data_IF_503667723799
#
_entry.id   IF_503667723799
#
_cell.length_a   1.000
_cell.length_b   1.000
_cell.length_c   1.000
_cell.angle_alpha   90.00
_cell.angle_beta   90.00
_cell.angle_gamma   90.00
#
_symmetry.space_group_name_H-M   'P 1'
#
loop_
_entity.id
_entity.type
_entity.pdbx_description
1 polymer ?
#
# COMPACT_ATOMS: atom_id res chain seq x y z
N UNK A 1 17.04 9.08 -24.24
CA UNK A 1 15.58 8.20 -23.94
C UNK A 1 15.59 7.22 -23.66
N UNK A 2 15.58 6.98 -21.72
CA UNK A 2 15.23 5.66 -21.64
C UNK A 2 14.45 5.65 -19.66
N UNK A 3 12.84 6.13 -20.26
CA UNK A 3 12.28 6.43 -18.87
C UNK A 3 10.77 5.55 -19.65
N UNK A 4 10.60 5.27 -20.58
CA UNK A 4 9.03 4.87 -20.88
C UNK A 4 8.56 3.46 -20.90
N UNK A 5 9.85 2.41 -20.71
CA UNK A 5 9.91 1.01 -20.74
C UNK A 5 9.82 0.27 -19.63
N UNK A 6 9.84 0.91 -18.18
CA UNK A 6 9.67 1.21 -17.12
C UNK A 6 8.48 1.42 -16.75
N UNK A 7 8.08 2.04 -16.70
CA UNK A 7 6.37 2.71 -16.70
C UNK A 7 5.22 1.09 -17.38
N UNK A 8 5.60 0.60 -18.89
CA UNK A 8 4.74 -0.43 -19.34
C UNK A 8 4.61 -1.18 -18.58
N UNK A 9 5.92 -2.11 -18.36
CA UNK A 9 5.77 -3.22 -17.52
C UNK A 9 5.69 -3.39 -16.00
N UNK A 10 5.42 -2.14 -15.15
CA UNK A 10 4.73 -2.37 -14.33
C UNK A 10 3.02 -2.12 -14.40
N UNK A 11 2.16 -1.71 -15.45
CA UNK A 11 1.06 -1.90 -15.69
C UNK A 11 0.65 -2.75 -16.59
N UNK A 12 1.12 -3.37 -16.98
CA UNK A 12 0.65 -5.00 -17.49
C UNK A 12 0.90 -6.03 -16.51
N UNK A 13 1.53 -5.96 -15.24
CA UNK A 13 1.73 -6.82 -14.31
C UNK A 13 0.85 -6.41 -13.46
N UNK A 14 0.42 -5.33 -13.07
CA UNK A 14 -1.12 -5.19 -12.43
C UNK A 14 -2.10 -5.40 -12.99
N UNK A 15 -2.29 -5.54 -14.44
CA UNK A 15 -3.78 -6.11 -15.49
C UNK A 15 -4.02 -7.77 -15.24
N UNK A 16 -2.56 -8.23 -15.02
CA UNK A 16 -2.41 -10.00 -14.95
C UNK A 16 -2.23 -10.27 -13.51
N UNK A 17 -1.72 -9.43 -12.60
CA UNK A 17 -2.07 -10.06 -11.40
C UNK A 17 -2.99 -10.88 -10.59
N UNK A 18 -2.54 -11.97 -10.29
CA UNK A 18 -3.56 -12.55 -9.03
C UNK A 18 -3.65 -11.88 -8.69
N UNK A 19 -5.01 -11.80 -7.66
CA UNK A 19 -5.17 -11.23 -6.67
C UNK A 19 -4.37 -10.86 -5.26
N UNK A 20 -4.18 -12.09 -4.96
CA UNK A 20 -3.48 -11.91 -3.97
C UNK A 20 -1.77 -11.11 -4.25
N UNK A 21 -1.31 -11.09 -5.31
CA UNK A 21 -0.17 -10.33 -5.42
C UNK A 21 -0.54 -9.15 -5.42
N UNK A 22 -1.69 -8.85 -5.96
CA UNK A 22 -1.71 -7.31 -5.80
C UNK A 22 -1.66 -7.02 -4.32
N UNK A 23 -2.76 -7.84 -3.66
CA UNK A 23 -2.45 -7.24 -2.07
C UNK A 23 -0.81 -7.20 -1.56
N UNK A 24 -0.06 -7.90 -1.90
CA UNK A 24 1.37 -8.38 -1.36
C UNK A 24 1.68 -7.32 -1.65
N UNK A 25 1.64 -6.48 -2.79
CA UNK A 25 1.94 -5.28 -3.35
C UNK A 25 1.61 -4.34 -2.87
N UNK A 26 0.86 -4.33 -2.11
CA UNK A 26 0.08 -3.30 -1.59
C UNK A 26 0.82 -3.22 -0.12
N UNK A 27 1.09 -4.01 0.46
CA UNK A 27 2.11 -4.43 1.33
C UNK A 27 3.11 -3.67 1.16
N UNK A 28 4.22 -4.84 0.51
CA UNK A 28 4.99 -4.01 0.12
C UNK A 28 5.07 -2.52 -0.17
N UNK A 29 4.62 -1.47 -0.57
CA UNK A 29 4.72 -0.46 -0.73
C UNK A 29 4.22 0.39 0.24
N UNK A 30 3.14 -0.19 0.90
CA UNK A 30 2.65 0.50 2.73
C UNK A 30 4.31 0.75 3.67
N UNK A 31 4.95 -0.65 3.62
CA UNK A 31 6.30 -0.49 4.28
C UNK A 31 7.29 0.18 3.83
N UNK A 32 7.39 -0.32 2.34
CA UNK A 32 8.24 1.26 1.65
C UNK A 32 7.89 2.86 2.08
N UNK A 33 6.51 2.88 2.33
CA UNK A 33 6.14 4.53 2.15
C UNK A 33 6.44 4.56 3.90
N UNK A 34 6.42 4.28 4.76
CA UNK A 34 6.44 4.02 6.04
C UNK A 34 7.98 3.98 6.44
N UNK A 35 9.03 3.31 5.98
CA UNK A 35 10.25 3.22 5.87
C UNK A 35 11.01 5.04 5.48
N UNK A 36 10.26 5.24 3.95
CA UNK A 36 10.56 6.66 3.64
C UNK A 36 9.87 7.72 4.61
N UNK A 37 8.77 7.71 5.04
CA UNK A 37 8.51 8.42 6.20
C UNK A 37 9.42 8.50 7.65
N UNK A 38 9.95 7.07 7.94
CA UNK A 38 11.00 7.35 9.22
C UNK A 38 12.03 8.18 8.28
N UNK A 39 12.67 8.11 7.40
CA UNK A 39 14.12 8.55 6.77
C UNK A 39 13.70 9.78 7.00
N UNK A 40 12.63 10.65 6.39
CA UNK A 40 12.48 12.14 6.32
C UNK A 40 12.21 12.64 7.02
N UNK A 41 11.79 11.95 8.55
CA UNK A 41 11.50 12.01 9.96
C UNK A 41 13.05 12.52 10.88
N UNK A 42 13.81 11.78 10.36
CA UNK A 42 14.95 11.83 11.06
C UNK A 42 15.93 12.87 10.40
N UNK A 43 15.98 13.11 9.03
CA UNK A 43 15.72 14.58 8.33
C UNK A 43 15.25 15.12 8.59
N UNK A 44 14.84 15.53 9.51
CA UNK A 44 13.69 16.58 9.73
C UNK A 44 12.64 17.59 8.83
N UNK A 45 12.95 16.89 7.58
CA UNK A 45 11.54 16.63 6.30
C UNK A 45 10.22 16.73 6.78
N UNK A 46 9.11 17.14 7.59
CA UNK A 46 8.53 17.08 8.41
C UNK A 46 7.02 17.30 7.16
N UNK A 47 7.22 18.00 5.81
CA UNK A 47 6.36 17.95 5.08
C UNK A 47 5.90 16.82 4.30
N UNK A 48 7.86 16.04 3.91
CA UNK A 48 8.22 14.73 2.96
C UNK A 48 7.67 13.44 3.71
N UNK A 49 7.45 13.64 5.16
CA UNK A 49 7.40 12.67 6.34
C UNK A 49 5.70 12.57 6.26
N UNK A 50 5.06 13.72 5.95
CA UNK A 50 3.67 13.63 5.79
C UNK A 50 2.96 13.15 4.95
N UNK A 51 3.39 12.92 3.75
CA UNK A 51 3.28 13.05 2.25
C UNK A 51 3.15 10.98 2.04
N UNK A 52 4.47 10.87 3.07
CA UNK A 52 5.04 9.52 2.89
C UNK A 52 3.76 8.86 3.81
N UNK A 53 3.61 9.26 5.08
CA UNK A 53 2.83 8.87 5.98
C UNK A 53 1.10 8.68 5.35
N UNK A 54 0.81 9.73 4.74
CA UNK A 54 -0.72 9.57 3.90
C UNK A 54 -0.69 8.75 2.77
N UNK A 55 0.37 8.49 2.08
CA UNK A 55 0.34 7.51 1.17
C UNK A 55 -0.17 6.38 2.00
N UNK A 56 0.99 5.85 2.87
CA UNK A 56 0.45 4.47 3.50
C UNK A 56 -0.87 4.23 3.96
N UNK A 57 -1.50 5.47 4.50
CA UNK A 57 -2.53 5.12 5.51
C UNK A 57 -3.50 5.12 4.07
N UNK A 58 -3.38 5.69 2.84
CA UNK A 58 -4.24 5.41 1.39
C UNK A 58 -4.60 3.69 1.03
N UNK A 59 -2.99 3.25 1.06
CA UNK A 59 -2.88 1.92 0.64
C UNK A 59 -3.67 0.95 1.53
N UNK A 60 -3.45 0.83 3.03
CA UNK A 60 -4.22 0.53 4.27
C UNK A 60 -5.44 0.72 4.19
N UNK A 61 -6.29 1.84 3.64
CA UNK A 61 -7.57 2.41 3.55
C UNK A 61 -8.04 1.29 1.98
N UNK A 62 -7.46 1.59 1.16
CA UNK A 62 -7.97 0.99 0.10
C UNK A 62 -7.94 -0.98 0.29
N UNK A 63 -7.11 -1.22 1.42
CA UNK A 63 -6.89 -2.77 1.81
C UNK A 63 -8.59 -3.23 2.65
N UNK A 64 -8.48 -2.08 3.32
CA UNK A 64 -9.95 -1.99 4.14
C UNK A 64 -10.90 -1.90 3.31
N UNK A 65 -11.13 -1.33 2.52
CA UNK A 65 -12.47 -1.56 1.26
C UNK A 65 -12.67 -2.37 0.45
N UNK A 66 -11.33 -3.01 0.32
CA UNK A 66 -11.00 -4.36 -0.27
C UNK A 66 -11.60 -5.51 0.37
N UNK A 67 -11.78 -6.01 1.56
CA UNK A 67 -12.07 -7.19 1.87
C UNK A 67 -13.86 -7.29 2.25
N UNK A 68 -13.50 -8.36 1.84
CA UNK A 68 -15.18 -9.27 1.45
C UNK A 68 -15.86 -10.08 2.99
N UNK A 69 -16.57 -9.50 3.22
CA UNK A 69 -17.35 -9.61 4.67
C UNK A 69 -18.22 -10.58 4.68
N UNK A 70 -18.81 -10.81 3.61
CA UNK A 70 -19.43 -11.79 3.55
C UNK A 70 -18.68 -13.62 3.19
N UNK A 71 -17.52 -13.29 2.63
CA UNK A 71 -16.77 -14.87 2.44
C UNK A 71 -15.59 -14.69 3.27
N UNK A 72 -15.25 -13.83 3.63
CA UNK A 72 -14.18 -13.67 4.60
C UNK A 72 -14.98 -13.29 6.09
N UNK A 73 -15.93 -13.53 6.50
CA UNK A 73 -16.41 -13.42 7.96
C UNK A 73 -15.52 -12.97 9.00
N UNK A 74 -15.19 -14.09 9.76
CA UNK A 74 -14.05 -13.83 11.04
C UNK A 74 -12.46 -13.30 10.59
N UNK A 75 -12.14 -13.87 9.79
CA UNK A 75 -10.58 -13.38 8.86
C UNK A 75 -10.66 -11.43 8.46
N UNK A 76 -12.19 -11.01 7.55
CA UNK A 76 -12.29 -10.00 7.44
C UNK A 76 -12.47 -9.15 8.66
N UNK A 77 -13.56 -9.34 9.49
CA UNK A 77 -13.38 -8.46 10.78
C UNK A 77 -12.10 -8.36 11.83
N UNK A 78 -11.51 -9.11 11.33
CA UNK A 78 -9.88 -9.51 12.43
C UNK A 78 -8.91 -8.06 11.25
N UNK A 79 -8.96 -8.23 10.27
CA UNK A 79 -7.89 -7.37 9.45
C UNK A 79 -8.62 -6.23 9.68
N UNK A 80 -10.31 -5.68 9.56
CA UNK A 80 -10.97 -4.58 9.88
C UNK A 80 -10.30 -4.00 11.12
N UNK A 81 -10.40 -4.52 12.24
CA UNK A 81 -9.54 -4.31 13.51
C UNK A 81 -8.35 -4.07 13.35
N UNK A 82 -7.26 -4.79 12.87
CA UNK A 82 -5.55 -4.45 12.82
C UNK A 82 -5.57 -3.29 12.03
N UNK A 83 -6.28 -2.80 10.65
CA UNK A 83 -6.22 -1.73 10.01
C UNK A 83 -7.02 -0.27 10.81
N UNK A 84 -7.67 -0.83 11.02
CA UNK A 84 -8.50 1.03 12.06
C UNK A 84 -7.14 0.95 13.28
N UNK A 85 -6.25 0.19 13.96
CA UNK A 85 -5.78 0.52 15.11
C UNK A 85 -4.26 1.44 15.18
#
# INVERSE_FOLDING_TARGET
MYGNGIKAYQKTDVITADPKRLVIMCYEEAIRSLKVAKGKYLSGEYEAKAKAIQKAQDIITELLCALDFEKGGRIAKNLEALYNY
#
